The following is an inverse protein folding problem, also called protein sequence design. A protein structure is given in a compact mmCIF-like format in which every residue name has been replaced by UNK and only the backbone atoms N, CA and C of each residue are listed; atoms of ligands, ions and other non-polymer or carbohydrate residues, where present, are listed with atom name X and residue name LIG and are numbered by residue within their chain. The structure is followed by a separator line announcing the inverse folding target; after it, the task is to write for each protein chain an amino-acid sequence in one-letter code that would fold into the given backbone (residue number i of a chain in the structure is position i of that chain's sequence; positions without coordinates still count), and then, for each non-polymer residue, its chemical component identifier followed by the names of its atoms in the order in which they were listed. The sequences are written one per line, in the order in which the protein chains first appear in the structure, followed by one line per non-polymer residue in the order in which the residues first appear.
data_IF_316437597367
#
_entry.id   IF_316437597367
#
_cell.length_a   1.000
_cell.length_b   1.000
_cell.length_c   1.000
_cell.angle_alpha   90.00
_cell.angle_beta   90.00
_cell.angle_gamma   90.00
#
_symmetry.space_group_name_H-M   'P 1'
#
loop_
_entity.id
_entity.type
_entity.pdbx_description
1 polymer ?
#
# COMPACT_ATOMS: atom_id res chain seq x y z
N UNK A 1 -7.33 10.56 12.26
CA UNK A 1 -6.88 11.28 10.59
C UNK A 1 -5.90 10.75 10.37
N UNK A 2 -5.60 11.52 9.53
CA UNK A 2 -3.74 10.67 8.50
C UNK A 2 -2.90 9.71 9.36
N UNK A 3 -2.23 10.58 10.64
CA UNK A 3 -1.32 10.38 11.19
C UNK A 3 -1.79 9.27 12.02
N UNK A 4 -3.10 9.09 12.58
CA UNK A 4 -3.82 7.81 13.52
C UNK A 4 -3.85 6.72 12.66
N UNK A 5 -3.58 6.83 11.24
CA UNK A 5 -3.93 5.90 10.79
C UNK A 5 -2.57 5.10 10.12
N UNK A 6 -1.73 6.28 9.91
CA UNK A 6 -0.20 5.41 9.73
C UNK A 6 0.03 5.00 11.00
N UNK A 7 -0.52 5.45 12.02
CA UNK A 7 0.38 4.71 13.42
C UNK A 7 -0.04 3.58 14.08
N UNK A 8 -1.74 3.47 13.42
CA UNK A 8 -2.13 1.84 13.63
C UNK A 8 -1.47 1.26 13.14
N UNK A 9 -1.21 1.22 11.66
CA UNK A 9 -0.38 0.28 10.50
C UNK A 9 1.07 0.11 11.15
N UNK A 10 1.93 1.18 11.54
CA UNK A 10 3.12 0.99 12.57
C UNK A 10 3.15 -0.26 13.56
N UNK A 11 2.12 0.34 14.27
CA UNK A 11 1.97 -0.46 15.65
C UNK A 11 1.52 -1.53 15.93
N UNK A 12 0.13 -2.07 14.22
CA UNK A 12 0.27 -3.20 13.96
C UNK A 12 1.17 -4.42 13.43
N UNK A 13 1.83 -3.43 12.87
CA UNK A 13 3.76 -4.46 12.05
C UNK A 13 4.55 -4.60 13.18
N UNK A 14 4.90 -3.86 14.44
CA UNK A 14 5.45 -3.79 15.44
C UNK A 14 5.02 -4.89 16.46
N UNK A 15 4.31 -5.02 16.57
CA UNK A 15 3.32 -6.00 17.09
C UNK A 15 3.83 -7.51 16.83
N UNK A 16 4.20 -7.52 15.53
CA UNK A 16 4.00 -8.77 14.99
C UNK A 16 5.99 -9.42 15.33
N UNK A 17 5.98 -10.12 16.22
CA UNK A 17 7.15 -10.35 16.71
C UNK A 17 7.18 -11.81 15.71
N UNK A 18 8.66 -11.61 14.93
CA UNK A 18 8.86 -12.08 14.14
C UNK A 18 8.63 -14.16 14.91
N UNK A 19 7.65 -14.17 13.95
CA UNK A 19 7.65 -16.18 14.58
C UNK A 19 8.45 -16.97 13.56
N UNK A 20 9.62 -17.40 13.79
CA UNK A 20 10.74 -18.86 13.35
C UNK A 20 10.70 -18.29 12.23
N UNK A 21 10.63 -19.68 11.48
CA UNK A 21 11.40 -20.08 9.81
C UNK A 21 9.80 -19.31 8.97
N UNK A 22 8.32 -19.43 9.51
CA UNK A 22 7.06 -19.64 8.81
C UNK A 22 6.68 -18.06 8.18
N UNK A 23 7.60 -16.71 9.03
CA UNK A 23 6.84 -15.55 8.31
C UNK A 23 6.10 -14.94 9.59
N UNK A 24 5.34 -14.04 9.95
CA UNK A 24 4.18 -13.83 10.51
C UNK A 24 3.44 -13.25 10.35
N UNK A 25 2.27 -13.69 10.47
CA UNK A 25 0.76 -13.34 10.18
C UNK A 25 0.04 -12.50 10.82
N UNK A 26 -0.30 -11.52 10.26
CA UNK A 26 -1.22 -10.00 10.69
C UNK A 26 -2.74 -10.42 10.46
N UNK A 27 -3.43 -10.18 12.08
CA UNK A 27 -4.56 -10.41 11.99
C UNK A 27 -5.67 -8.81 12.33
N UNK A 28 -5.94 -8.30 11.52
CA UNK A 28 -7.01 -7.10 11.15
C UNK A 28 -8.20 -7.33 11.75
N UNK A 29 -8.30 -6.55 12.94
CA UNK A 29 -9.95 -6.35 12.83
C UNK A 29 -11.11 -5.25 11.70
N UNK A 30 -12.33 -5.24 11.45
CA UNK A 30 -12.42 -4.45 10.96
C UNK A 30 -12.25 -2.85 11.01
N UNK A 31 -12.24 -2.68 12.06
CA UNK A 31 -11.49 -1.14 12.43
C UNK A 31 -10.51 -1.10 12.00
N UNK A 32 -9.14 -1.74 12.14
CA UNK A 32 -8.00 -1.56 11.70
C UNK A 32 -8.20 -2.09 10.64
N UNK A 33 -8.77 -2.60 9.17
CA UNK A 33 -8.54 -2.76 8.14
C UNK A 33 -8.74 -1.35 7.64
N UNK A 34 -10.04 -0.92 8.39
CA UNK A 34 -10.25 0.70 7.85
C UNK A 34 -9.21 1.26 7.80
N UNK A 35 -8.39 1.85 9.17
CA UNK A 35 -7.23 2.36 8.75
C UNK A 35 -5.99 2.00 8.55
N UNK A 36 -5.89 0.66 7.86
CA UNK A 36 -4.89 0.62 6.49
C UNK A 36 -5.10 1.17 5.21
N UNK A 37 -6.46 0.68 5.03
CA UNK A 37 -6.92 1.22 3.50
C UNK A 37 -6.82 2.77 3.64
N UNK A 38 -6.89 3.34 4.70
CA UNK A 38 -6.74 4.96 4.97
C UNK A 38 -5.67 5.24 4.67
N UNK A 39 -4.73 4.63 5.19
CA UNK A 39 -3.00 4.93 5.18
C UNK A 39 -2.28 4.45 3.63
N UNK A 40 -2.78 3.19 3.29
CA UNK A 40 -2.42 2.35 2.20
C UNK A 40 -2.94 3.24 1.07
N UNK A 41 -3.92 3.75 1.02
CA UNK A 41 -4.68 4.95 0.02
C UNK A 41 -3.79 6.27 -0.10
N UNK A 42 -3.34 7.28 1.21
CA UNK A 42 -2.77 8.12 1.69
C UNK A 42 -1.66 7.79 1.04
N UNK A 43 -0.55 6.84 1.09
CA UNK A 43 0.74 6.47 0.64
C UNK A 43 0.78 6.29 -0.98
N UNK A 44 -0.32 5.91 -1.03
CA UNK A 44 -0.28 5.84 -3.01
C UNK A 44 -0.50 6.72 -3.89
N UNK A 45 -1.51 8.08 -3.01
CA UNK A 45 -1.53 9.04 -3.48
C UNK A 45 -0.31 9.74 -3.30
N UNK A 46 0.74 9.98 -2.38
CA UNK A 46 1.99 10.22 -2.26
C UNK A 46 3.01 9.81 -2.94
N UNK A 47 3.05 8.88 -3.22
CA UNK A 47 4.14 8.18 -4.61
C UNK A 47 3.45 8.46 -6.05
N UNK A 48 2.19 8.61 -6.20
CA UNK A 48 1.55 8.71 -7.30
C UNK A 48 2.26 10.27 -7.69
N UNK A 49 1.59 11.70 -6.68
CA UNK A 49 2.24 12.85 -6.79
C UNK A 49 3.62 13.27 -7.01
N UNK A 50 4.48 12.03 -6.42
CA UNK A 50 5.73 12.37 -6.79
C UNK A 50 6.24 11.53 -8.10
N UNK A 51 5.17 10.77 -8.69
CA UNK A 51 5.51 9.91 -10.29
C UNK A 51 5.00 11.02 -11.16
N UNK A 52 4.02 11.75 -10.56
CA UNK A 52 3.50 13.11 -11.38
C UNK A 52 2.14 11.88 -12.27
N UNK A 53 1.57 11.15 -11.36
CA UNK A 53 0.09 10.48 -11.92
C UNK A 53 -0.60 11.27 -12.11
N UNK A 54 -1.26 11.91 -13.10
CA UNK A 54 -2.48 12.86 -13.26
C UNK A 54 -3.90 12.25 -13.47
N UNK A 55 -3.79 11.55 -14.44
CA UNK A 55 -4.96 10.38 -15.03
C UNK A 55 -4.60 8.87 -15.09
N UNK A 56 -5.59 8.23 -16.00
CA UNK A 56 -5.65 7.12 -16.20
C UNK A 56 -4.28 6.68 -16.86
N UNK A 57 -4.00 7.48 -18.45
CA UNK A 57 -3.21 7.51 -19.16
C UNK A 57 -1.53 7.51 -18.82
N UNK A 58 -1.19 8.05 -17.75
CA UNK A 58 -0.01 8.19 -17.16
C UNK A 58 0.31 7.23 -16.49
N UNK A 59 -0.36 6.63 -15.86
CA UNK A 59 -0.60 4.82 -15.23
C UNK A 59 -0.56 4.08 -15.58
N UNK A 60 -0.79 3.94 -17.42
CA UNK A 60 -0.87 2.89 -18.53
C UNK A 60 0.97 3.10 -18.94
N UNK A 61 1.63 4.58 -18.95
CA UNK A 61 2.61 4.65 -19.33
C UNK A 61 3.80 3.82 -18.18
N UNK A 62 3.46 3.57 -16.95
CA UNK A 62 4.41 3.43 -15.67
C UNK A 62 4.43 1.56 -16.10
N UNK A 63 4.06 1.34 -16.72
CA UNK A 63 4.20 -0.05 -17.06
C UNK A 63 5.18 -0.49 -18.52
N UNK A 64 5.07 0.55 -19.23
CA UNK A 64 6.15 0.70 -19.83
C UNK A 64 7.10 1.08 -19.82
N UNK A 65 7.76 1.99 -18.43
CA UNK A 65 9.21 2.41 -18.11
C UNK A 65 10.32 1.29 -18.20
N UNK A 66 11.06 1.53 -19.34
CA UNK A 66 12.43 0.43 -19.10
C UNK A 66 12.65 -0.10 -17.75
N UNK A 67 13.84 -0.83 -17.21
CA UNK A 67 14.40 -1.24 -16.19
C UNK A 67 14.86 -0.49 -15.51
N UNK A 68 16.05 -0.11 -16.45
CA UNK A 68 16.85 0.77 -16.10
C UNK A 68 16.41 2.20 -15.58
N UNK A 69 14.87 2.31 -15.46
CA UNK A 69 14.86 3.69 -15.18
C UNK A 69 14.68 4.05 -13.50
N UNK A 70 15.29 5.06 -13.14
CA UNK A 70 15.70 5.32 -11.45
C UNK A 70 13.75 5.55 -10.96
N UNK A 71 12.96 5.51 -11.43
CA UNK A 71 11.62 5.45 -11.51
C UNK A 71 10.83 4.27 -11.07
N UNK A 72 11.45 3.35 -11.52
CA UNK A 72 10.85 1.52 -11.29
C UNK A 72 11.03 1.41 -9.97
N UNK A 73 11.37 1.36 -9.03
CA UNK A 73 11.17 1.24 -7.44
C UNK A 73 9.93 2.00 -6.99
N UNK A 74 9.51 2.73 -6.85
CA UNK A 74 8.84 3.32 -6.64
C UNK A 74 7.33 3.39 -7.28
N UNK A 75 7.55 3.01 -8.80
CA UNK A 75 6.64 2.29 -9.62
C UNK A 75 5.99 0.97 -8.92
N UNK A 76 7.27 0.26 -8.55
CA UNK A 76 7.03 -1.25 -7.93
C UNK A 76 6.03 -1.13 -6.91
N UNK A 77 6.04 -0.07 -5.68
CA UNK A 77 5.64 0.28 -4.91
C UNK A 77 4.24 0.89 -4.93
N UNK A 78 4.07 1.43 -6.10
CA UNK A 78 2.61 2.14 -6.17
C UNK A 78 1.96 1.12 -6.61
N UNK A 79 1.83 -0.05 -7.46
CA UNK A 79 1.50 -0.96 -8.06
C UNK A 79 1.34 -1.96 -7.01
N UNK A 80 2.10 -2.58 -6.41
CA UNK A 80 1.83 -3.84 -5.33
C UNK A 80 0.88 -3.09 -3.93
N UNK A 81 1.22 -1.72 -3.88
CA UNK A 81 -0.03 -1.12 -2.72
C UNK A 81 -1.21 -0.77 -3.49
N UNK A 82 -1.30 -0.72 -4.48
CA UNK A 82 -2.77 -0.84 -5.27
C UNK A 82 -3.20 -2.33 -5.19
N UNK A 83 -2.33 -3.20 -5.36
CA UNK A 83 -3.07 -4.85 -5.56
C UNK A 83 -3.44 -4.92 -3.90
N UNK A 84 -2.29 -4.77 -2.87
CA UNK A 84 -3.11 -4.72 -1.76
C UNK A 84 -3.91 -4.40 -0.87
N UNK A 85 -4.29 -3.03 -1.29
CA UNK A 85 -5.38 -2.16 -1.20
C UNK A 85 -6.61 -2.71 -1.82
N UNK A 86 -6.46 -3.30 -3.13
CA UNK A 86 -7.91 -4.19 -3.59
C UNK A 86 -8.01 -5.38 -2.50
N UNK A 87 -7.18 -5.97 -2.12
CA UNK A 87 -7.58 -7.04 -1.57
C UNK A 87 -7.73 -7.13 -0.05
N UNK A 88 -7.71 -5.87 0.42
CA UNK A 88 -8.38 -5.43 1.21
C UNK A 88 -9.63 -5.28 1.57
N UNK A 89 -9.90 -4.12 0.07
CA UNK A 89 -11.35 -3.47 0.13
C UNK A 89 -12.04 -4.93 -0.46
N UNK A 90 -11.99 -6.00 -0.57
CA UNK A 90 -12.40 -7.52 -1.01
C UNK A 90 -13.10 -7.85 -0.13
N UNK A 91 -12.00 -7.61 1.12
CA UNK A 91 -12.37 -8.28 2.73
C UNK A 91 -13.66 -8.05 3.16
N UNK A 92 -14.27 -6.43 2.65
CA UNK A 92 -15.43 -5.93 3.05
C UNK A 92 -16.81 -5.78 2.31
N UNK A 93 -16.28 -6.73 1.21
CA UNK A 93 -17.68 -7.17 0.04
C UNK A 93 -17.91 -8.08 0.02
N UNK A 94 -19.75 -8.17 0.33
CA UNK A 94 -20.22 -9.39 0.70
C UNK A 94 -19.82 -10.92 -0.66
#
# INVERSE_FOLDING_TARGET
GKRENALAVIHSLNALAASGEGGAVLKLSPEESRRWLGALNDLRLAIASRLEIGDEDDADDLYRLPDEDPRKPMVMAYLWLGGLQETLVSTFMP
#
